data_IF_593632430676
#
_entry.id   IF_593632430676
#
_cell.length_a   1.000
_cell.length_b   1.000
_cell.length_c   1.000
_cell.angle_alpha   90.00
_cell.angle_beta   90.00
_cell.angle_gamma   90.00
#
_symmetry.space_group_name_H-M   'P 1'
#
loop_
_entity.id
_entity.type
_entity.pdbx_description
1 polymer ?
#
# COMPACT_ATOMS: atom_id res chain seq x y z
N UNK A 1 -4.54 15.65 16.75
CA UNK A 1 -2.84 16.35 16.08
C UNK A 1 -2.77 14.58 15.41
N UNK A 2 -3.15 12.91 16.40
CA UNK A 2 -3.09 11.71 15.10
C UNK A 2 -4.24 12.25 13.74
N UNK A 3 -5.24 12.67 14.20
CA UNK A 3 -5.98 12.44 12.50
C UNK A 3 -5.36 13.45 11.38
N UNK A 4 -4.61 14.51 11.59
CA UNK A 4 -3.87 15.16 10.85
C UNK A 4 -2.46 14.51 10.34
N UNK A 5 -1.78 13.60 11.71
CA UNK A 5 -0.70 13.27 11.02
C UNK A 5 -0.82 11.79 10.10
N UNK A 6 -2.15 11.35 10.55
CA UNK A 6 -2.69 10.28 9.18
C UNK A 6 -2.86 10.45 7.72
N UNK A 7 -3.73 12.17 7.83
CA UNK A 7 -4.08 12.51 6.29
C UNK A 7 -2.73 12.82 6.10
N UNK A 8 -1.67 13.53 6.93
CA UNK A 8 -0.60 13.65 6.14
C UNK A 8 0.63 12.94 5.77
N UNK A 9 0.02 11.41 6.21
CA UNK A 9 1.38 10.12 5.63
C UNK A 9 0.18 9.71 4.60
N UNK A 10 -1.31 9.83 4.05
CA UNK A 10 -1.46 9.81 2.44
C UNK A 10 -0.61 10.75 1.39
N UNK A 11 -0.34 11.59 1.87
CA UNK A 11 0.45 12.25 0.72
C UNK A 11 1.97 11.75 0.37
N UNK A 12 2.80 11.14 1.08
CA UNK A 12 3.95 10.44 0.37
C UNK A 12 3.77 9.13 0.18
N UNK A 13 2.41 8.46 0.72
CA UNK A 13 2.24 7.15 0.05
C UNK A 13 1.94 7.20 -1.48
N UNK A 14 0.54 8.21 -1.62
CA UNK A 14 -0.24 8.25 -3.03
C UNK A 14 1.33 8.50 -3.84
N UNK A 15 2.54 9.22 -3.51
CA UNK A 15 3.46 9.94 -4.42
C UNK A 15 4.66 8.22 -4.29
N UNK A 16 4.85 7.82 -3.76
CA UNK A 16 5.45 6.23 -3.53
C UNK A 16 5.12 5.84 -4.67
N UNK A 17 3.23 5.06 -4.36
CA UNK A 17 2.18 4.48 -5.68
C UNK A 17 2.91 5.04 -6.96
N UNK A 18 2.61 5.98 -7.21
CA UNK A 18 2.93 6.94 -8.15
C UNK A 18 4.40 6.65 -8.86
N UNK A 19 5.28 6.92 -8.47
CA UNK A 19 6.90 6.57 -8.92
C UNK A 19 7.19 4.86 -9.17
N UNK A 20 6.74 4.28 -8.34
CA UNK A 20 6.93 2.68 -7.92
C UNK A 20 6.38 2.53 -9.66
N UNK A 21 4.77 2.82 -9.40
CA UNK A 21 3.74 2.56 -11.25
C UNK A 21 4.65 2.61 -11.92
N UNK A 22 5.16 4.01 -12.17
CA UNK A 22 5.67 4.60 -13.25
C UNK A 22 7.01 3.66 -13.46
N UNK A 23 7.84 3.53 -12.62
CA UNK A 23 8.76 2.81 -12.29
C UNK A 23 8.92 1.80 -13.08
N UNK A 24 7.77 0.31 -12.77
CA UNK A 24 7.48 -0.72 -13.67
C UNK A 24 7.03 -0.68 -14.61
N UNK A 25 6.70 0.76 -15.32
CA UNK A 25 6.46 0.95 -16.80
C UNK A 25 7.62 0.90 -17.41
N UNK A 26 8.48 1.55 -17.05
CA UNK A 26 10.01 2.22 -17.46
C UNK A 26 10.55 0.92 -17.87
N UNK A 27 10.95 -0.13 -16.86
CA UNK A 27 11.13 -1.49 -16.68
C UNK A 27 10.56 -2.37 -17.68
N UNK A 28 9.74 -1.81 -18.89
CA UNK A 28 9.21 -3.02 -19.51
C UNK A 28 8.13 -3.81 -18.87
N UNK A 29 7.42 -3.40 -17.91
CA UNK A 29 6.34 -4.33 -17.59
C UNK A 29 5.05 -3.00 -18.18
N UNK A 30 4.92 -4.29 -19.48
CA UNK A 30 3.28 -4.50 -20.16
C UNK A 30 2.65 -5.06 -19.67
N UNK A 31 2.54 -6.17 -18.26
CA UNK A 31 1.49 -6.37 -17.55
C UNK A 31 0.60 -5.30 -16.93
N UNK A 32 -1.01 -5.49 -16.48
CA UNK A 32 -1.63 -4.32 -15.86
C UNK A 32 -0.88 -4.58 -14.66
N UNK A 33 0.51 -5.34 -14.07
CA UNK A 33 0.94 -4.85 -12.58
C UNK A 33 0.77 -3.31 -11.90
N UNK A 34 1.48 -2.58 -13.21
CA UNK A 34 1.89 -1.55 -13.06
C UNK A 34 1.16 -0.85 -12.60
N UNK A 35 -0.40 -0.39 -13.24
CA UNK A 35 -1.65 -0.03 -13.26
C UNK A 35 -2.42 -0.59 -11.57
N UNK A 36 -2.11 -2.26 -11.53
CA UNK A 36 -2.74 -2.18 -10.54
C UNK A 36 -2.47 -1.60 -9.22
N UNK A 37 -1.09 -1.66 -9.06
CA UNK A 37 -0.59 -1.16 -8.44
C UNK A 37 -0.16 0.17 -7.78
N UNK A 38 -0.81 1.02 -8.97
CA UNK A 38 -1.05 2.77 -9.19
C UNK A 38 -2.68 2.73 -8.11
N UNK A 39 -3.40 2.55 -8.84
CA UNK A 39 -4.87 1.90 -8.28
C UNK A 39 -4.56 1.69 -6.97
N UNK A 40 -4.30 0.51 -6.27
CA UNK A 40 -4.01 0.21 -5.04
C UNK A 40 -3.56 0.77 -4.02
N UNK A 41 -2.81 1.40 -4.57
CA UNK A 41 -2.15 3.19 -4.04
C UNK A 41 -2.37 4.11 -3.96
N UNK A 42 -3.26 4.26 -4.84
CA UNK A 42 -4.35 5.62 -4.73
C UNK A 42 -5.71 5.26 -3.86
N UNK A 43 -6.03 4.18 -3.71
CA UNK A 43 -7.07 3.77 -2.78
C UNK A 43 -6.51 3.61 -1.39
N UNK A 44 -5.29 2.65 -1.18
CA UNK A 44 -4.79 3.00 0.16
C UNK A 44 -4.74 4.60 0.78
N UNK A 45 -3.80 5.41 -0.42
CA UNK A 45 -3.65 6.86 0.28
C UNK A 45 -4.96 7.35 0.40
N UNK A 46 -5.93 7.38 -0.32
CA UNK A 46 -7.25 7.66 -0.02
C UNK A 46 -8.04 7.17 0.99
N UNK A 47 -8.07 5.75 1.26
CA UNK A 47 -8.36 5.53 2.84
C UNK A 47 -7.75 5.79 3.59
N UNK A 48 -6.39 6.41 3.77
CA UNK A 48 -5.71 7.23 4.87
C UNK A 48 -6.02 8.86 5.33
N UNK A 49 -6.62 9.13 4.11
CA UNK A 49 -7.04 10.34 3.86
C UNK A 49 -8.12 10.56 4.27
N UNK A 50 -9.29 9.87 3.97
CA UNK A 50 -10.27 10.07 4.26
C UNK A 50 -10.56 9.53 6.23
N UNK A 51 -9.67 8.63 6.63
CA UNK A 51 -10.04 8.22 7.91
C UNK A 51 -9.07 9.34 8.73
N UNK A 52 -8.10 10.17 8.29
CA UNK A 52 -7.75 11.02 8.57
C UNK A 52 -8.69 12.50 9.08
N UNK A 53 -9.67 12.52 7.76
CA UNK A 53 -10.73 13.52 7.87
C UNK A 53 -11.52 13.48 8.67
N UNK A 54 -12.15 12.02 8.29
CA UNK A 54 -13.27 11.20 9.89
C UNK A 54 -12.75 11.42 11.06
N UNK A 55 -11.69 11.40 11.50
CA UNK A 55 -11.19 10.99 12.41
C UNK A 55 -10.63 12.32 13.12
N UNK A 56 -10.69 13.52 12.57
CA UNK A 56 -10.66 15.40 12.64
C UNK A 56 -12.18 15.27 12.79
N UNK A 57 -13.08 14.51 12.50
CA UNK A 57 -14.52 15.40 12.84
C UNK A 57 -15.06 15.32 14.26
N UNK A 58 -14.19 14.40 14.96
CA UNK A 58 -14.80 13.93 16.00
C UNK A 58 -14.09 14.77 17.33
N UNK A 59 -13.48 15.54 16.75
CA UNK A 59 -12.51 16.91 17.56
C UNK A 59 -13.84 17.69 17.34
N UNK A 60 -14.99 17.79 17.25
CA UNK A 60 -15.94 18.62 16.85
C UNK A 60 -16.82 18.86 18.29
N UNK A 61 -16.81 19.69 18.61
CA UNK A 61 -17.65 19.48 19.68
C UNK A 61 -19.35 19.32 20.02
N UNK A 62 -20.21 19.58 18.66
CA UNK A 62 -20.96 19.02 17.74
C UNK A 62 -21.36 17.85 17.68
N UNK A 63 -19.92 16.89 17.20
CA UNK A 63 -20.02 15.98 16.72
C UNK A 63 -20.02 14.82 18.31
N UNK A 64 -18.91 15.58 19.29
CA UNK A 64 -19.14 14.86 20.63
C UNK A 64 -19.52 14.61 21.90
N UNK A 65 -20.59 15.47 21.29
CA UNK A 65 -21.63 16.17 22.58
C UNK A 65 -22.67 14.46 22.13
N UNK A 66 -22.78 13.84 20.91
CA UNK A 66 -23.76 12.71 20.74
C UNK A 66 -22.88 11.66 20.20
N UNK A 67 -23.22 10.89 21.39
CA UNK A 67 -22.73 9.31 21.97
C UNK A 67 -22.57 8.82 20.55
N UNK A 68 -23.89 8.40 20.10
CA UNK A 68 -24.37 7.84 19.05
C UNK A 68 -23.72 8.06 17.26
N UNK A 69 -23.28 9.26 17.19
CA UNK A 69 -22.70 9.60 15.95
C UNK A 69 -21.58 9.64 16.54
N UNK A 70 -20.72 9.98 17.95
CA UNK A 70 -19.04 9.47 17.92
C UNK A 70 -19.28 7.45 17.64
N UNK A 71 -20.16 6.65 18.02
CA UNK A 71 -19.69 5.28 17.47
C UNK A 71 -19.53 5.24 16.24
N UNK A 72 -20.58 5.83 15.25
CA UNK A 72 -21.16 5.87 13.89
C UNK A 72 -19.48 6.72 13.28
N UNK A 73 -18.97 7.55 13.28
CA UNK A 73 -18.10 7.55 13.30
C UNK A 73 -16.66 6.88 12.96
N UNK A 74 -16.46 6.49 14.14
CA UNK A 74 -15.69 5.76 15.14
C UNK A 74 -15.39 4.09 14.26
N UNK A 75 -16.70 4.05 13.81
CA UNK A 75 -17.04 2.50 12.77
C UNK A 75 -16.72 2.97 11.31
N UNK A 76 -16.64 3.94 11.10
CA UNK A 76 -15.99 4.55 9.90
C UNK A 76 -14.48 4.70 9.87
N UNK A 77 -14.07 5.25 10.35
CA UNK A 77 -12.89 5.50 10.68
C UNK A 77 -11.93 4.18 10.87
N UNK A 78 -12.81 2.85 11.29
CA UNK A 78 -12.32 1.91 11.42
C UNK A 78 -12.07 1.17 10.12
N UNK A 79 -13.30 1.42 9.50
CA UNK A 79 -13.70 0.84 8.38
C UNK A 79 -12.57 0.99 7.31
N UNK A 80 -12.19 2.23 7.36
CA UNK A 80 -11.77 2.61 6.15
C UNK A 80 -9.79 2.86 6.33
N UNK A 81 -10.14 3.12 7.35
CA UNK A 81 -8.34 3.47 8.05
C UNK A 81 -8.04 1.42 8.25
N UNK A 82 -8.59 1.22 8.35
CA UNK A 82 -8.08 -0.60 8.82
C UNK A 82 -8.67 -1.38 7.36
N UNK A 83 -9.36 -2.50 7.68
CA UNK A 83 -9.33 -3.09 6.35
C UNK A 83 -9.53 -2.36 4.99
N UNK A 84 -10.33 -1.30 4.59
CA UNK A 84 -9.59 -0.65 3.23
C UNK A 84 -9.05 0.17 3.22
N UNK A 85 -8.33 0.04 4.04
CA UNK A 85 -6.82 0.26 3.49
C UNK A 85 -5.76 -0.56 3.74
N UNK A 86 -6.18 -1.69 3.83
CA UNK A 86 -5.37 -2.75 4.33
C UNK A 86 -5.18 -3.43 2.68
N UNK A 87 -6.64 -3.60 2.68
CA UNK A 87 -6.98 -4.33 0.94
C UNK A 87 -6.43 -3.75 -0.19
N UNK A 88 -6.50 -2.54 0.40
CA UNK A 88 -5.85 -1.79 -0.97
C UNK A 88 -4.24 -1.78 -0.85
N UNK A 89 -3.55 -1.20 -0.21
CA UNK A 89 -2.22 -1.80 0.19
C UNK A 89 -1.87 -2.94 -0.02
N UNK A 90 -2.83 -4.38 -0.01
CA UNK A 90 -2.44 -5.42 -0.49
C UNK A 90 -2.60 -5.30 -2.15
N UNK A 91 -3.03 -4.75 -2.82
CA UNK A 91 -3.13 -4.78 -4.60
C UNK A 91 -2.23 -3.96 -4.60
N UNK A 92 -1.78 -2.91 -4.08
CA UNK A 92 -0.19 -2.31 -4.04
C UNK A 92 0.97 -3.00 -4.24
N UNK A 93 0.98 -4.05 -3.15
CA UNK A 93 2.07 -5.11 -3.06
C UNK A 93 2.09 -5.98 -4.19
N UNK A 94 0.73 -6.62 -4.37
CA UNK A 94 0.96 -7.39 -5.42
C UNK A 94 0.71 -7.57 -6.68
N UNK A 95 0.81 -5.71 -7.18
CA UNK A 95 0.71 -5.13 -8.54
C UNK A 95 2.49 -4.70 -8.31
N UNK A 96 3.11 -4.81 -7.38
CA UNK A 96 4.91 -4.76 -7.70
C UNK A 96 5.36 -6.28 -7.83
N UNK A 97 5.04 -7.00 -6.37
CA UNK A 97 5.54 -8.43 -6.53
C UNK A 97 5.38 -9.36 -8.08
N UNK A 98 4.23 -8.83 -8.19
CA UNK A 98 4.07 -10.12 -9.43
C UNK A 98 4.53 -10.08 -10.97
N UNK A 99 4.78 -8.55 -11.10
CA UNK A 99 5.42 -8.23 -12.29
C UNK A 99 7.16 -8.63 -11.98
N UNK A 100 7.57 -8.25 -10.62
CA UNK A 100 8.91 -8.67 -9.98
C UNK A 100 9.20 -9.92 -10.20
N UNK A 101 8.34 -11.15 -10.35
CA UNK A 101 8.39 -12.34 -9.75
C UNK A 101 8.82 -12.63 -11.38
N UNK A 102 7.87 -12.33 -12.20
CA UNK A 102 7.42 -12.67 -13.49
C UNK A 102 8.53 -12.47 -14.30
N UNK A 103 9.17 -11.25 -14.18
CA UNK A 103 10.55 -10.29 -15.80
C UNK A 103 11.51 -10.72 -14.57
N UNK A 104 11.55 -11.19 -13.14
CA UNK A 104 13.26 -11.60 -12.40
C UNK A 104 13.71 -10.32 -12.14
N UNK A 105 12.99 -9.30 -11.83
CA UNK A 105 13.44 -7.91 -11.57
C UNK A 105 14.75 -7.85 -10.27
N UNK A 106 13.79 -8.39 -8.72
CA UNK A 106 13.81 -8.71 -7.48
C UNK A 106 14.43 -9.94 -7.39
N UNK A 107 15.21 -10.57 -6.14
CA UNK A 107 15.79 -11.46 -5.91
C UNK A 107 14.36 -12.32 -5.29
N UNK A 108 13.96 -13.95 -5.90
CA UNK A 108 12.88 -14.90 -5.99
C UNK A 108 12.14 -14.54 -4.51
N UNK A 109 12.97 -14.81 -3.35
CA UNK A 109 12.39 -14.39 -2.19
C UNK A 109 11.62 -13.33 -1.97
N UNK A 110 11.95 -12.07 -1.92
CA UNK A 110 11.65 -10.94 -1.88
C UNK A 110 10.26 -10.87 -2.58
N UNK A 111 10.01 -11.71 -3.81
CA UNK A 111 8.90 -11.34 -4.97
C UNK A 111 7.47 -12.43 -4.34
N UNK A 112 8.46 -13.34 -3.44
CA UNK A 112 7.47 -14.73 -2.68
C UNK A 112 6.95 -13.79 -1.49
N UNK A 113 7.77 -13.29 -0.79
CA UNK A 113 7.35 -12.60 0.54
C UNK A 113 6.60 -11.17 0.45
N UNK A 114 6.34 -10.60 -0.91
CA UNK A 114 5.57 -9.97 -1.09
C UNK A 114 4.29 -10.44 -1.30
N UNK A 115 4.19 -11.53 -2.09
CA UNK A 115 2.96 -12.25 -2.33
C UNK A 115 1.99 -12.92 -1.37
N UNK A 116 3.07 -13.47 -0.44
CA UNK A 116 2.07 -13.80 1.02
C UNK A 116 2.09 -12.48 1.61
N UNK A 117 2.45 -11.24 1.84
CA UNK A 117 2.14 -10.40 2.19
C UNK A 117 1.08 -9.25 1.77
N UNK A 118 0.57 -9.55 0.31
CA UNK A 118 -0.58 -9.01 -0.12
C UNK A 118 -1.44 -10.25 0.01
N UNK A 119 -1.20 -11.67 -0.11
CA UNK A 119 -2.77 -12.60 0.29
C UNK A 119 -3.31 -12.29 1.70
N UNK A 120 -1.81 -12.14 2.85
CA UNK A 120 -2.32 -11.66 4.10
C UNK A 120 -3.02 -10.57 4.43
N UNK A 121 -2.94 -9.37 3.50
CA UNK A 121 -3.19 -8.19 3.26
C UNK A 121 -4.88 -7.93 2.37
N UNK A 122 -5.18 -8.61 1.50
CA UNK A 122 -6.45 -9.85 0.86
C UNK A 122 -7.53 -10.34 2.36
N UNK A 123 -6.73 -11.27 3.03
CA UNK A 123 -7.15 -11.83 4.51
C UNK A 123 -8.01 -11.28 5.53
N UNK A 124 -7.55 -9.50 5.04
CA UNK A 124 -8.24 -8.91 6.12
C UNK A 124 -9.65 -8.60 5.63
N UNK A 125 -10.37 -8.47 4.28
CA UNK A 125 -11.73 -8.77 4.18
C UNK A 125 -12.20 -9.60 5.17
N UNK A 126 -11.52 -10.73 5.54
CA UNK A 126 -12.11 -11.31 6.69
C UNK A 126 -12.75 -10.76 7.72
N UNK A 127 -12.24 -9.60 8.52
CA UNK A 127 -12.17 -8.84 9.03
C UNK A 127 -13.64 -8.60 9.58
N UNK A 128 -14.01 -7.81 8.30
CA UNK A 128 -15.53 -7.57 7.71
C UNK A 128 -16.99 -8.73 8.37
N UNK A 129 -16.43 -10.25 8.41
CA UNK A 129 -17.11 -11.35 8.35
C UNK A 129 -17.22 -11.56 10.04
N UNK A 130 -15.51 -11.50 10.46
CA UNK A 130 -15.09 -11.55 11.76
C UNK A 130 -14.38 -10.68 12.24
N UNK A 131 -15.20 -10.36 13.25
CA UNK A 131 -14.22 -8.61 13.69
C UNK A 131 -13.20 -9.19 14.89
N UNK A 132 -13.07 -10.47 15.29
CA UNK A 132 -12.09 -10.98 16.08
C UNK A 132 -10.71 -11.31 15.27
N UNK A 133 -10.54 -11.36 14.08
CA UNK A 133 -9.65 -10.96 13.33
C UNK A 133 -8.45 -10.31 13.14
N UNK A 134 -8.93 -8.99 14.38
CA UNK A 134 -8.51 -7.79 13.66
C UNK A 134 -6.65 -7.80 14.36
N UNK A 135 -6.79 -8.77 14.99
CA UNK A 135 -5.27 -9.03 14.92
C UNK A 135 -4.41 -9.04 13.39
N UNK A 136 -5.08 -9.34 12.59
CA UNK A 136 -4.58 -9.32 10.72
C UNK A 136 -4.27 -7.81 10.47
N UNK A 137 -4.56 -6.84 11.40
CA UNK A 137 -4.85 -5.11 10.53
C UNK A 137 -3.14 -5.06 11.08
N UNK A 138 -2.85 -4.95 12.02
CA UNK A 138 -1.46 -4.35 12.71
C UNK A 138 -0.36 -5.13 11.78
N UNK A 139 -0.40 -6.60 11.53
CA UNK A 139 0.36 -7.19 11.17
C UNK A 139 0.75 -6.99 9.38
N UNK A 140 -0.26 -7.36 8.64
CA UNK A 140 -0.26 -6.88 7.27
C UNK A 140 0.50 -5.47 6.75
N UNK A 141 0.04 -3.93 7.85
CA UNK A 141 0.42 -3.15 7.63
C UNK A 141 1.85 -3.27 8.25
N UNK A 142 2.30 -3.22 8.88
CA UNK A 142 3.63 -3.38 9.05
C UNK A 142 5.01 -4.23 8.12
N UNK A 143 4.19 -5.94 7.77
CA UNK A 143 4.82 -6.25 6.68
C UNK A 143 4.60 -5.46 5.42
N UNK A 144 4.04 -5.18 4.97
CA UNK A 144 3.63 -4.26 3.53
C UNK A 144 3.89 -2.93 3.69
N UNK A 145 4.45 -2.06 5.09
CA UNK A 145 5.22 -1.07 4.46
C UNK A 145 6.56 -1.36 4.56
N UNK A 146 7.07 -2.50 5.58
CA UNK A 146 8.71 -2.94 5.48
C UNK A 146 8.80 -3.86 4.15
N UNK A 147 8.28 -4.47 3.73
CA UNK A 147 8.39 -4.99 2.29
C UNK A 147 8.42 -3.87 0.90
N UNK A 148 7.50 -2.66 0.86
CA UNK A 148 7.75 -1.33 -0.16
C UNK A 148 9.11 -1.29 0.16
N UNK A 149 9.40 -0.87 1.13
CA UNK A 149 10.93 -0.04 1.23
C UNK A 149 11.75 -1.22 0.83
N UNK A 150 11.61 -2.47 1.19
CA UNK A 150 12.81 -3.54 1.12
C UNK A 150 12.50 -3.57 -0.59
N UNK A 151 11.55 -3.73 -1.38
CA UNK A 151 11.68 -3.50 -2.74
C UNK A 151 11.47 -2.03 -3.56
N UNK A 152 11.42 -1.08 -2.83
CA UNK A 152 11.86 0.10 -3.57
C UNK A 152 13.89 0.52 -3.11
N UNK A 153 13.63 -0.11 -2.27
CA UNK A 153 15.48 -0.31 -2.51
C UNK A 153 16.04 -1.34 -3.27
N UNK A 154 16.07 -2.03 -3.12
CA UNK A 154 16.19 -3.66 -4.21
C UNK A 154 16.17 -3.38 -5.90
N UNK A 155 14.92 -2.59 -6.20
CA UNK A 155 14.67 -2.33 -7.95
C UNK A 155 16.00 -1.51 -8.28
N UNK A 156 16.19 -1.73 -9.06
CA UNK A 156 17.31 -1.15 -10.08
C UNK A 156 17.53 0.61 -9.72
N UNK A 157 18.51 1.40 -9.25
CA UNK A 157 18.16 2.51 -9.34
C UNK A 157 18.50 3.22 -10.37
N UNK A 158 19.04 2.92 -11.35
CA UNK A 158 20.10 3.83 -12.55
C UNK A 158 20.07 2.94 -13.76
N UNK A 159 19.45 3.93 -14.92
CA UNK A 159 19.68 3.98 -16.15
C UNK A 159 20.91 3.23 -17.12
N UNK A 160 22.20 3.69 -15.72
CA UNK A 160 23.49 2.92 -16.11
C UNK A 160 23.72 1.75 -16.40
N UNK A 161 22.99 0.76 -15.72
CA UNK A 161 23.35 -0.60 -15.63
C UNK A 161 23.20 -1.30 -16.94
N UNK A 162 21.88 -0.95 -17.24
CA UNK A 162 21.50 -1.24 -18.41
C UNK A 162 22.70 -0.89 -19.37
N UNK A 163 23.36 0.48 -19.76
CA UNK A 163 23.95 0.87 -20.63
C UNK A 163 25.82 0.06 -20.40
N UNK A 164 26.18 -0.33 -18.78
CA UNK A 164 26.74 -1.21 -19.27
C UNK A 164 26.92 -2.59 -19.31
N UNK A 165 26.10 -3.14 -18.98
CA UNK A 165 26.12 -4.95 -19.53
C UNK A 165 25.91 -4.57 -20.94
N UNK A 166 25.30 -3.58 -21.94
CA UNK A 166 25.46 -3.75 -23.19
C UNK A 166 26.66 -3.26 -23.79
N UNK A 167 27.55 -2.32 -22.79
CA UNK A 167 29.35 -1.97 -23.21
C UNK A 167 30.44 -3.48 -23.01
N UNK A 168 29.35 -4.39 -22.44
CA UNK A 168 30.58 -5.37 -21.93
C UNK A 168 30.38 -6.38 -22.15
N UNK A 169 28.98 -6.60 -23.59
CA UNK A 169 28.85 -7.41 -24.45
C UNK A 169 29.20 -7.17 -25.63
N UNK A 170 29.79 -5.88 -26.05
CA UNK A 170 30.55 -5.50 -27.47
C UNK A 170 31.66 -5.37 -27.13
N UNK A 171 32.06 -5.58 -26.27
CA UNK A 171 33.73 -5.74 -26.47
C UNK A 171 34.52 -7.09 -26.63
#
# INVERSE_FOLDING_TARGET
>A
MIATAVFASSVPLTIYAATASARLRQLGVTAPGATIALAGGTLAAGALGLAGLLGWTLSRPDVSADAALVRAVYFLVFLVGGPGHIVALGLLVAGMAVPSLVLGLTPRPVAWTGLAIAALAEAATLVLVWPELGVILPIARVSALAWLIVEGALLPLRRNDIRRTAATSAG
#
